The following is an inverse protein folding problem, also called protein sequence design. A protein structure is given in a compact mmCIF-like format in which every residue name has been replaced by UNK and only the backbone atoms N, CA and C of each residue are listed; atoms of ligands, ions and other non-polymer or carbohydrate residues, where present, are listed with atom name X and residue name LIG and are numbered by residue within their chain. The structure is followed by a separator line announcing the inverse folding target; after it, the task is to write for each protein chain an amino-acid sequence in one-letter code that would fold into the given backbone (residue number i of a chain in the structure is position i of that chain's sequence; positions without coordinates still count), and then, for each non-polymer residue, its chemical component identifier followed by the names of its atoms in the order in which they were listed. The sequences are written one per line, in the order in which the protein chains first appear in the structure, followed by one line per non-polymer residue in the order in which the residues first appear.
data_IF_145792916988
#
_entry.id   IF_145792916988
#
_cell.length_a   1.000
_cell.length_b   1.000
_cell.length_c   1.000
_cell.angle_alpha   90.00
_cell.angle_beta   90.00
_cell.angle_gamma   90.00
#
_symmetry.space_group_name_H-M   'P 1'
#
loop_
_entity.id
_entity.type
_entity.pdbx_description
1 polymer ?
#
# COMPACT_ATOMS: atom_id res chain seq x y z
N UNK A 1 -60.74 -12.33 50.44
CA UNK A 1 -60.17 -11.16 49.97
C UNK A 1 -58.60 -12.09 49.18
N UNK A 2 -59.39 -12.24 47.92
CA UNK A 2 -58.10 -13.12 47.08
C UNK A 2 -56.79 -11.87 46.66
N UNK A 3 -55.33 -12.21 46.89
CA UNK A 3 -54.53 -10.94 46.68
C UNK A 3 -54.19 -11.40 45.14
N UNK A 4 -54.56 -10.64 44.26
CA UNK A 4 -53.48 -10.25 43.05
C UNK A 4 -52.24 -9.92 43.56
N UNK A 5 -51.17 -10.42 42.81
CA UNK A 5 -50.89 -9.87 41.24
C UNK A 5 -49.41 -11.24 40.99
N UNK A 6 -49.81 -11.57 39.58
CA UNK A 6 -48.78 -12.28 38.97
C UNK A 6 -48.00 -11.24 38.64
N UNK A 7 -46.53 -11.67 38.04
CA UNK A 7 -45.40 -11.42 37.36
C UNK A 7 -44.72 -10.26 36.80
N UNK A 8 -43.81 -9.97 36.84
CA UNK A 8 -43.16 -9.32 35.70
C UNK A 8 -41.36 -9.54 35.85
N UNK A 9 -40.94 -10.92 35.51
CA UNK A 9 -39.20 -10.57 35.48
C UNK A 9 -39.03 -9.58 34.15
N UNK A 10 -38.14 -8.80 34.54
CA UNK A 10 -37.83 -7.49 33.47
C UNK A 10 -36.25 -8.40 33.06
N UNK A 11 -35.86 -8.95 32.23
CA UNK A 11 -34.63 -8.95 32.10
C UNK A 11 -34.04 -8.25 30.48
N UNK A 12 -33.26 -7.42 30.65
CA UNK A 12 -32.99 -6.29 29.73
C UNK A 12 -31.75 -6.93 28.98
N UNK A 13 -31.98 -7.45 27.63
CA UNK A 13 -31.21 -7.93 26.51
C UNK A 13 -30.48 -6.52 26.36
N UNK A 14 -29.14 -6.50 27.14
CA UNK A 14 -28.04 -5.36 26.52
C UNK A 14 -27.45 -6.24 24.97
N UNK A 15 -27.77 -5.73 24.39
CA UNK A 15 -27.34 -6.07 22.91
C UNK A 15 -26.00 -5.22 22.63
N UNK A 16 -24.89 -5.80 23.32
CA UNK A 16 -24.02 -5.64 22.93
C UNK A 16 -23.56 -5.27 21.65
N UNK A 17 -23.60 -4.03 21.04
CA UNK A 17 -23.37 -3.84 19.42
C UNK A 17 -21.04 -3.94 19.78
N UNK A 18 -21.08 -5.36 19.06
CA UNK A 18 -19.67 -5.81 18.87
C UNK A 18 -19.40 -4.56 18.10
N UNK A 19 -19.14 -3.14 17.99
CA UNK A 19 -18.11 -2.53 17.41
C UNK A 19 -16.96 -3.57 17.05
N UNK A 20 -16.66 -4.17 15.63
CA UNK A 20 -15.43 -4.65 14.93
C UNK A 20 -14.33 -3.99 14.96
N UNK A 21 -13.65 -3.22 16.12
CA UNK A 21 -12.54 -2.53 15.94
C UNK A 21 -11.48 -3.40 14.64
N UNK A 22 -11.64 -2.84 14.04
CA UNK A 22 -11.08 -3.05 12.78
C UNK A 22 -9.37 -2.40 13.33
N UNK A 23 -8.14 -3.14 14.02
CA UNK A 23 -7.51 -3.32 14.24
C UNK A 23 -6.22 -2.94 13.16
N UNK A 24 -6.12 -1.35 13.34
CA UNK A 24 -5.65 -0.67 12.01
C UNK A 24 -4.39 -1.26 12.58
N UNK A 25 -3.83 -1.94 11.67
CA UNK A 25 -2.14 -2.93 11.52
C UNK A 25 -1.34 -1.16 10.93
N UNK A 26 -1.22 0.07 11.92
CA UNK A 26 -0.48 1.32 11.53
C UNK A 26 0.63 1.35 11.48
N UNK A 27 1.70 0.17 11.84
CA UNK A 27 2.62 0.77 12.12
C UNK A 27 3.95 -0.45 11.19
N UNK A 28 3.27 -2.04 10.78
CA UNK A 28 4.39 -2.51 10.21
C UNK A 28 4.23 -3.35 8.81
N UNK A 29 3.51 -2.78 8.45
CA UNK A 29 2.68 -3.26 6.89
C UNK A 29 3.35 -3.22 5.78
N UNK A 30 4.21 -4.08 4.79
CA UNK A 30 5.08 -3.89 4.09
C UNK A 30 4.60 -4.39 2.69
N UNK A 31 5.21 -3.73 1.31
CA UNK A 31 4.33 -3.77 -0.01
C UNK A 31 4.11 -5.21 -0.24
N UNK A 32 5.18 -6.14 -0.09
CA UNK A 32 4.85 -7.58 0.13
C UNK A 32 4.00 -8.47 0.89
N UNK A 33 3.62 -8.06 1.79
CA UNK A 33 2.52 -8.65 2.42
C UNK A 33 0.69 -7.65 2.09
N UNK A 34 0.90 -6.61 1.92
CA UNK A 34 -0.24 -6.48 1.24
C UNK A 34 -1.30 -7.25 0.59
N UNK A 35 -0.98 -8.23 -0.54
CA UNK A 35 -1.73 -9.12 -1.10
C UNK A 35 -2.03 -10.90 -0.47
N UNK A 36 -1.57 -10.02 1.09
CA UNK A 36 -2.01 -11.37 1.84
C UNK A 36 -3.96 -10.94 2.29
N UNK A 37 -4.04 -9.54 2.16
CA UNK A 37 -5.28 -9.40 2.33
C UNK A 37 -6.42 -9.07 0.62
N UNK A 38 -7.27 -9.69 0.47
CA UNK A 38 -7.95 -10.13 -0.36
C UNK A 38 -8.72 -8.82 -1.12
N UNK A 39 -8.57 -7.70 -0.37
CA UNK A 39 -9.46 -6.27 -0.90
C UNK A 39 -7.51 -5.69 -1.29
N UNK A 40 -6.81 -5.11 -0.92
CA UNK A 40 -6.09 -4.71 -1.20
C UNK A 40 -5.15 -6.03 -2.63
N UNK A 41 -5.32 -7.17 -2.45
CA UNK A 41 -5.01 -8.02 -3.71
C UNK A 41 -5.93 -7.80 -5.00
N UNK A 42 -7.08 -7.00 -4.51
CA UNK A 42 -8.25 -7.14 -5.79
C UNK A 42 -8.26 -5.63 -6.44
N UNK A 43 -7.86 -4.49 -5.73
CA UNK A 43 -7.02 -3.15 -5.39
C UNK A 43 -6.04 -3.63 -6.95
N UNK A 44 -4.74 -3.99 -6.57
CA UNK A 44 -3.84 -4.05 -7.30
C UNK A 44 -3.68 -4.83 -8.04
N UNK A 45 -5.10 -6.20 -8.75
CA UNK A 45 -4.87 -6.53 -9.67
C UNK A 45 -5.69 -5.58 -10.76
N UNK A 46 -6.67 -5.05 -10.57
CA UNK A 46 -7.00 -3.97 -11.33
C UNK A 46 -6.06 -2.64 -12.18
N UNK A 47 -4.65 -2.69 -11.42
CA UNK A 47 -3.69 -1.51 -11.76
C UNK A 47 -3.01 -2.53 -12.40
N UNK A 48 -2.54 -3.83 -12.70
CA UNK A 48 -1.76 -5.21 -13.17
C UNK A 48 -2.25 -5.37 -14.54
N UNK A 49 -3.33 -5.98 -14.85
CA UNK A 49 -3.95 -6.38 -15.61
C UNK A 49 -4.20 -5.02 -16.50
N UNK A 50 -3.63 -4.09 -16.44
CA UNK A 50 -4.31 -3.08 -17.84
C UNK A 50 -2.54 -2.63 -17.92
N UNK A 51 -1.89 -3.45 -17.87
CA UNK A 51 -0.26 -2.58 -18.24
C UNK A 51 0.02 -4.11 -18.91
N UNK A 52 0.59 -4.05 -19.47
CA UNK A 52 1.82 -5.12 -20.68
C UNK A 52 2.98 -5.08 -19.95
N UNK A 53 3.48 -6.21 -20.24
CA UNK A 53 4.95 -6.99 -19.93
C UNK A 53 5.53 -6.29 -18.51
N UNK A 54 4.74 -6.18 -17.74
CA UNK A 54 4.87 -6.18 -16.22
C UNK A 54 6.23 -7.00 -15.92
N UNK A 55 7.47 -7.46 -14.69
CA UNK A 55 8.03 -8.08 -14.55
C UNK A 55 7.16 -8.72 -13.25
N UNK A 56 7.31 -10.20 -13.54
CA UNK A 56 6.67 -11.21 -12.43
C UNK A 56 6.45 -10.32 -10.79
N UNK A 57 7.56 -9.78 -10.33
CA UNK A 57 7.61 -9.11 -9.07
C UNK A 57 7.40 -8.12 -8.84
N UNK A 58 6.50 -7.30 -9.44
CA UNK A 58 5.81 -6.51 -9.64
C UNK A 58 4.48 -6.55 -9.72
N UNK A 59 3.93 -7.51 -10.46
CA UNK A 59 2.52 -8.50 -10.73
C UNK A 59 2.15 -8.86 -9.15
N UNK A 60 3.16 -9.52 -8.53
CA UNK A 60 3.02 -10.30 -7.14
C UNK A 60 3.04 -9.54 -6.31
N UNK A 61 3.68 -8.33 -6.46
CA UNK A 61 4.29 -7.33 -4.87
C UNK A 61 5.22 -7.93 -4.59
N UNK A 62 6.47 -9.41 -4.90
CA UNK A 62 7.06 -10.28 -4.39
C UNK A 62 8.48 -9.57 -4.32
N UNK A 63 9.17 -10.07 -3.05
CA UNK A 63 10.59 -9.64 -3.17
C UNK A 63 10.80 -8.48 -1.88
N UNK A 64 11.64 -8.06 -1.81
CA UNK A 64 12.35 -6.96 -1.55
C UNK A 64 11.57 -6.05 -0.33
N UNK A 65 10.95 -5.76 0.18
CA UNK A 65 9.82 -4.61 0.93
C UNK A 65 10.53 -4.05 1.86
N UNK A 66 10.36 -2.23 2.43
CA UNK A 66 10.59 -1.88 3.35
C UNK A 66 9.24 -1.73 4.42
N UNK A 67 9.69 -1.25 5.42
CA UNK A 67 8.31 -1.02 6.24
C UNK A 67 7.42 0.25 5.40
N UNK A 68 6.51 0.33 5.41
CA UNK A 68 5.45 1.07 4.26
C UNK A 68 5.02 2.51 5.81
N UNK A 69 4.86 3.70 5.36
CA UNK A 69 4.84 4.33 5.89
C UNK A 69 3.10 5.21 5.37
N UNK A 70 2.29 5.65 7.04
CA UNK A 70 1.01 5.82 6.74
C UNK A 70 1.04 7.61 6.21
N UNK A 71 0.79 7.91 5.32
CA UNK A 71 0.22 9.43 4.40
C UNK A 71 -0.58 10.33 3.94
N UNK A 72 -0.77 11.17 4.79
CA UNK A 72 -2.41 11.53 4.33
C UNK A 72 -1.73 12.84 3.07
N UNK A 73 -2.67 12.73 1.38
CA UNK A 73 -2.72 13.64 0.68
C UNK A 73 -4.15 13.46 0.64
N UNK A 74 -4.60 14.97 0.79
CA UNK A 74 -6.14 16.06 0.06
C UNK A 74 -6.99 15.13 1.12
N UNK A 75 -6.61 14.72 2.65
CA UNK A 75 -7.78 14.10 3.79
C UNK A 75 -7.71 12.55 3.61
N UNK A 76 -7.20 12.07 2.55
CA UNK A 76 -7.12 10.27 2.12
C UNK A 76 -6.25 10.21 2.43
N UNK A 77 -6.13 8.80 3.86
CA UNK A 77 -5.34 8.40 4.53
C UNK A 77 -4.44 6.80 3.34
N UNK A 78 -3.23 7.14 2.71
CA UNK A 78 -2.32 5.93 1.86
C UNK A 78 -1.32 5.32 2.62
N UNK A 79 -0.79 4.56 2.81
CA UNK A 79 -0.05 3.70 2.73
C UNK A 79 1.12 3.48 2.01
N UNK A 80 2.17 3.74 1.74
CA UNK A 80 3.10 4.10 1.04
C UNK A 80 4.84 3.63 1.15
N UNK A 81 5.06 2.99 0.38
CA UNK A 81 6.50 2.15 0.47
C UNK A 81 6.88 1.34 -0.52
N UNK A 82 8.63 1.36 -0.19
CA UNK A 82 8.92 0.54 -1.67
C UNK A 82 9.10 -1.00 -1.42
N UNK A 83 9.49 -1.57 -3.12
CA UNK A 83 9.47 -3.08 -3.30
C UNK A 83 10.64 -3.27 -4.05
N UNK A 84 11.46 -3.90 -3.97
CA UNK A 84 12.28 -3.98 -4.62
C UNK A 84 12.30 -5.82 -5.27
N UNK A 85 12.94 -6.23 -6.36
CA UNK A 85 12.62 -7.84 -6.87
C UNK A 85 13.69 -8.61 -5.89
N UNK A 86 14.67 -8.05 -5.34
CA UNK A 86 15.30 -8.48 -4.27
C UNK A 86 16.19 -7.05 -4.02
N UNK A 87 17.18 -7.57 -2.62
CA UNK A 87 17.61 -6.18 -2.13
C UNK A 87 18.69 -6.20 -2.80
N UNK A 88 19.88 -6.74 -3.55
CA UNK A 88 20.56 -6.19 -4.73
C UNK A 88 20.08 -5.10 -5.74
N UNK A 89 18.87 -5.52 -6.19
CA UNK A 89 18.25 -5.22 -7.67
C UNK A 89 17.64 -3.36 -6.82
N UNK A 90 17.78 -2.96 -5.59
CA UNK A 90 16.87 -1.79 -5.30
C UNK A 90 17.92 -1.07 -6.06
N UNK A 91 19.13 -1.04 -5.68
CA UNK A 91 19.71 0.38 -6.60
C UNK A 91 19.32 0.69 -8.07
N UNK A 92 18.99 -0.56 -8.68
CA UNK A 92 19.03 -0.33 -10.61
C UNK A 92 16.86 -0.44 -11.23
N UNK A 93 16.33 -1.28 -9.90
CA UNK A 93 15.09 -1.63 -9.97
C UNK A 93 14.19 -1.50 -9.08
N UNK A 94 13.16 -0.65 -8.86
CA UNK A 94 12.42 -0.51 -7.63
C UNK A 94 11.49 -0.11 -7.68
N UNK A 95 9.92 -0.51 -7.22
CA UNK A 95 8.77 -0.01 -7.19
C UNK A 95 8.43 1.10 -5.45
N UNK A 96 7.65 1.85 -6.09
CA UNK A 96 7.39 2.42 -5.10
C UNK A 96 5.84 2.32 -4.98
N UNK A 97 5.05 1.75 -3.87
CA UNK A 97 3.36 1.35 -3.87
C UNK A 97 2.93 2.28 -2.48
N UNK A 98 1.82 2.55 -3.29
CA UNK A 98 0.83 3.39 -2.98
C UNK A 98 -0.62 2.55 -2.06
N UNK A 99 -1.34 2.47 -1.09
CA UNK A 99 -2.71 1.64 -1.62
C UNK A 99 -3.01 3.02 -0.67
N UNK A 100 -4.40 2.91 -0.63
CA UNK A 100 -5.65 3.67 0.00
C UNK A 100 -6.11 3.18 1.27
N UNK A 101 -6.33 3.04 2.50
CA UNK A 101 -6.80 2.67 3.82
C UNK A 101 -8.11 2.27 3.36
N UNK A 102 -8.92 2.91 2.77
CA UNK A 102 -9.92 2.01 2.45
C UNK A 102 -9.95 0.79 1.13
N UNK A 103 -8.80 0.54 0.99
CA UNK A 103 -8.39 -0.58 0.11
C UNK A 103 -9.13 -0.41 -1.62
N UNK A 104 -9.62 0.69 -1.75
CA UNK A 104 -10.37 0.15 -3.25
C UNK A 104 -9.13 1.25 -4.16
N UNK A 105 -8.44 1.54 -3.46
CA UNK A 105 -7.17 2.46 -4.70
C UNK A 105 -6.15 1.55 -4.36
N UNK A 106 -5.01 1.67 -5.29
CA UNK A 106 -3.17 1.26 -5.85
C UNK A 106 -3.11 1.57 -6.67
N UNK A 107 -1.80 2.46 -6.58
CA UNK A 107 -0.82 2.94 -7.49
C UNK A 107 0.51 2.37 -7.13
N UNK A 108 1.37 3.25 -8.14
CA UNK A 108 2.45 2.53 -7.99
C UNK A 108 3.34 3.30 -9.29
N UNK A 109 4.52 3.67 -8.89
CA UNK A 109 6.05 4.01 -9.53
C UNK A 109 6.61 3.04 -9.84
N UNK A 110 7.17 2.32 -11.18
CA UNK A 110 8.06 1.68 -11.25
C UNK A 110 9.69 2.64 -11.96
N UNK A 111 10.29 2.81 -11.30
CA UNK A 111 11.83 3.26 -11.71
C UNK A 111 12.72 2.32 -11.98
N UNK A 112 13.18 2.49 -12.98
CA UNK A 112 14.25 1.41 -13.52
C UNK A 112 15.74 2.40 -14.15
N UNK A 113 17.02 1.79 -13.65
CA UNK A 113 17.79 2.70 -13.73
C UNK A 113 19.06 1.93 -14.80
N UNK A 114 19.54 1.97 -15.76
CA UNK A 114 20.26 1.53 -16.47
C UNK A 114 21.16 0.66 -15.60
N UNK A 115 21.59 -0.66 -16.14
CA UNK A 115 22.69 -1.52 -15.20
C UNK A 115 23.94 -0.65 -16.25
N UNK A 116 24.95 -1.22 -15.05
CA UNK A 116 26.35 -0.16 -15.31
C UNK A 116 26.38 0.93 -15.14
N UNK A 117 25.32 1.60 -14.93
CA UNK A 117 25.27 3.10 -14.47
C UNK A 117 26.67 3.31 -13.55
N UNK A 118 27.93 4.45 -14.48
CA UNK A 118 28.92 4.45 -13.17
C UNK A 118 28.64 4.73 -11.75
N UNK A 119 29.42 5.15 -10.62
CA UNK A 119 29.40 5.08 -9.47
C UNK A 119 28.83 6.82 -9.37
N UNK A 120 29.87 7.38 -10.44
CA UNK A 120 29.74 8.76 -10.09
C UNK A 120 28.60 9.65 -10.73
N UNK A 121 27.77 8.86 -11.36
CA UNK A 121 26.70 9.31 -12.16
C UNK A 121 25.26 9.34 -11.77
N UNK A 122 24.48 10.47 -11.25
CA UNK A 122 23.06 10.56 -10.92
C UNK A 122 21.94 9.22 -11.27
N UNK A 123 21.68 8.55 -10.42
CA UNK A 123 20.61 7.69 -10.98
C UNK A 123 19.17 8.20 -11.03
N UNK A 124 19.27 9.61 -10.74
CA UNK A 124 17.53 10.10 -10.84
C UNK A 124 17.47 10.75 -12.41
N UNK A 125 19.01 11.00 -12.99
CA UNK A 125 18.73 11.71 -14.34
C UNK A 125 19.00 10.45 -15.02
N UNK A 126 18.71 9.23 -14.87
CA UNK A 126 19.36 8.22 -16.29
C UNK A 126 18.28 7.13 -15.87
N UNK A 127 17.10 7.53 -15.08
CA UNK A 127 15.61 6.56 -14.81
C UNK A 127 14.79 6.93 -15.74
N UNK A 128 14.26 5.37 -16.04
CA UNK A 128 13.26 5.55 -16.81
C UNK A 128 12.03 5.49 -15.66
N UNK A 129 10.87 5.91 -15.62
CA UNK A 129 9.60 6.12 -14.64
C UNK A 129 8.41 5.92 -15.44
N UNK A 130 8.05 4.62 -14.68
CA UNK A 130 6.79 4.17 -15.33
C UNK A 130 5.84 4.41 -14.07
N UNK A 131 4.43 5.20 -13.79
CA UNK A 131 3.24 4.83 -13.47
C UNK A 131 2.62 3.68 -13.87
N UNK A 132 1.76 3.00 -12.57
CA UNK A 132 0.86 2.39 -12.88
C UNK A 132 -0.75 2.27 -11.92
N UNK A 133 -1.46 2.28 -12.37
CA UNK A 133 -2.84 2.67 -11.73
C UNK A 133 -3.52 3.97 -12.32
N UNK A 134 -2.79 4.62 -13.40
CA UNK A 134 -2.92 5.83 -13.43
C UNK A 134 -3.41 7.10 -12.78
N UNK A 135 -2.34 7.15 -11.90
CA UNK A 135 -2.36 8.33 -10.87
C UNK A 135 -2.65 9.64 -11.22
N UNK A 136 -3.19 10.58 -10.14
CA UNK A 136 -3.42 11.97 -10.49
C UNK A 136 -2.25 12.41 -10.42
N UNK A 137 -2.16 13.65 -10.86
CA UNK A 137 -0.76 14.55 -10.29
C UNK A 137 -0.02 14.65 -8.84
N UNK A 138 -1.50 14.38 -8.18
CA UNK A 138 -0.83 14.48 -6.84
C UNK A 138 -0.51 13.21 -5.98
N UNK A 139 -0.97 12.37 -6.37
CA UNK A 139 -0.80 10.90 -5.95
C UNK A 139 0.63 10.40 -6.97
N UNK A 140 1.20 11.15 -8.00
CA UNK A 140 2.13 10.61 -8.37
C UNK A 140 3.03 12.05 -8.11
N UNK A 141 3.77 12.89 -7.17
CA UNK A 141 3.81 13.77 -6.15
C UNK A 141 4.28 13.04 -5.22
N UNK A 142 3.35 12.58 -4.27
CA UNK A 142 3.59 11.44 -3.20
C UNK A 142 4.01 9.89 -3.29
N UNK A 143 4.45 9.32 -4.60
CA UNK A 143 5.19 8.54 -4.64
C UNK A 143 6.60 9.19 -5.34
N UNK A 144 6.73 10.20 -5.62
CA UNK A 144 8.02 11.07 -5.77
C UNK A 144 8.63 11.29 -4.76
N UNK A 145 7.87 11.78 -4.06
CA UNK A 145 8.41 12.12 -2.35
C UNK A 145 8.88 10.56 -1.69
N UNK A 146 8.28 9.72 -1.65
CA UNK A 146 8.84 8.58 -1.07
C UNK A 146 9.90 7.89 -1.94
N UNK A 147 10.05 8.33 -2.87
CA UNK A 147 11.40 7.87 -3.90
C UNK A 147 12.51 8.54 -3.28
N UNK A 148 12.20 9.92 -2.70
CA UNK A 148 13.09 10.70 -2.96
C UNK A 148 13.67 10.52 -1.34
N UNK A 149 13.28 9.81 -0.47
CA UNK A 149 13.55 9.30 0.78
C UNK A 149 14.33 8.52 0.69
N UNK A 150 14.74 7.59 -0.80
CA UNK A 150 16.45 6.71 -0.74
C UNK A 150 17.53 7.35 -0.59
N UNK A 151 18.25 7.04 0.41
CA UNK A 151 19.86 7.59 0.51
C UNK A 151 20.72 8.12 -0.99
N UNK A 152 19.87 6.69 -1.75
CA UNK A 152 20.80 6.57 -3.13
C UNK A 152 20.17 7.19 -4.19
N UNK A 153 19.06 8.08 -4.14
CA UNK A 153 18.68 8.53 -4.76
C UNK A 153 19.20 10.12 -4.75
N UNK A 154 19.84 10.08 -5.98
CA UNK A 154 20.83 11.84 -6.01
C UNK A 154 20.81 12.15 -7.56
#
# INVERSE_FOLDING_TARGET
MYGRSLKAMAAALLMGSSAMTLAANDGQSRANQLLSDPDYRQAWQKVVKKEERLPEWVMNLSGSAEQMNAVTQDGDPYLVGPLCENEQSCSTQRLIVAVSFDKKHAYALLVEVPAGLPTDKSPARHADFRYLGKPDPEIQALLKEQLKKDPNWY
#
